data_IF_777477867695
#
_entry.id   IF_777477867695
#
_cell.length_a   1.000
_cell.length_b   1.000
_cell.length_c   1.000
_cell.angle_alpha   90.00
_cell.angle_beta   90.00
_cell.angle_gamma   90.00
#
_symmetry.space_group_name_H-M   'P 1'
#
loop_
_entity.id
_entity.type
_entity.pdbx_description
1 polymer ?
#
# COMPACT_ATOMS: atom_id res chain seq x y z
N UNK A 1 -34.30 21.72 43.86
CA UNK A 1 -33.60 20.01 43.82
C UNK A 1 -34.19 19.49 42.89
N UNK A 2 -34.93 19.95 41.70
CA UNK A 2 -35.23 19.13 40.02
C UNK A 2 -33.86 19.61 39.34
N UNK A 3 -32.78 19.96 39.62
CA UNK A 3 -31.69 20.17 38.23
C UNK A 3 -30.70 19.33 38.68
N UNK A 4 -30.35 19.03 39.96
CA UNK A 4 -29.70 17.87 40.23
C UNK A 4 -30.07 16.39 39.92
N UNK A 5 -31.02 16.15 39.67
CA UNK A 5 -31.40 14.52 39.41
C UNK A 5 -30.91 14.58 38.11
N UNK A 6 -30.87 15.70 36.97
CA UNK A 6 -30.85 15.63 35.56
C UNK A 6 -28.91 15.23 35.05
N UNK A 7 -27.94 15.62 36.04
CA UNK A 7 -26.62 15.40 36.18
C UNK A 7 -26.10 14.11 36.54
N UNK A 8 -27.00 13.05 37.11
CA UNK A 8 -26.77 11.91 37.55
C UNK A 8 -26.85 10.80 36.43
N UNK A 9 -27.08 11.26 35.32
CA UNK A 9 -27.56 10.48 33.88
C UNK A 9 -26.30 10.53 32.87
N UNK A 10 -25.34 11.29 33.15
CA UNK A 10 -24.16 11.18 32.34
C UNK A 10 -23.11 10.10 32.51
N UNK A 11 -23.69 8.95 31.76
CA UNK A 11 -22.71 8.12 31.75
C UNK A 11 -21.10 8.77 32.00
N UNK A 12 -20.18 8.02 32.82
CA UNK A 12 -18.55 8.38 32.75
C UNK A 12 -18.59 8.69 31.60
N UNK A 13 -18.29 9.21 30.25
CA UNK A 13 -17.25 9.01 29.14
C UNK A 13 -16.23 8.00 29.44
N UNK A 14 -16.68 6.73 29.42
CA UNK A 14 -15.30 6.08 29.17
C UNK A 14 -14.53 6.78 28.37
N UNK A 15 -13.30 6.93 28.60
CA UNK A 15 -11.75 7.42 27.99
C UNK A 15 -11.82 5.89 27.57
N UNK A 16 -12.11 6.05 26.71
CA UNK A 16 -12.04 4.48 25.45
C UNK A 16 -10.59 4.21 25.18
N UNK A 17 -9.46 3.34 25.96
CA UNK A 17 -7.80 3.73 25.64
C UNK A 17 -7.93 3.89 24.50
N UNK A 18 -6.96 4.50 23.80
CA UNK A 18 -6.67 4.50 21.86
C UNK A 18 -6.32 3.18 21.77
N UNK A 19 -6.94 2.87 20.88
CA UNK A 19 -6.21 1.52 19.85
C UNK A 19 -4.93 1.21 19.54
N UNK A 20 -4.23 0.52 20.20
CA UNK A 20 -2.96 0.30 20.33
C UNK A 20 -2.72 -1.03 19.18
N UNK A 21 -1.33 -0.76 18.28
CA UNK A 21 -0.63 -2.18 17.44
C UNK A 21 0.24 -2.23 18.64
N UNK A 22 0.41 -3.22 18.79
CA UNK A 22 1.89 -4.02 19.37
C UNK A 22 2.71 -5.32 18.84
N UNK A 23 3.45 -4.96 18.01
CA UNK A 23 4.65 -6.16 17.64
C UNK A 23 5.07 -6.92 18.78
N UNK A 24 5.36 -7.80 18.98
CA UNK A 24 6.05 -8.26 20.04
C UNK A 24 7.69 -8.29 19.88
N UNK A 25 8.71 -8.57 20.96
CA UNK A 25 9.57 -8.40 20.30
C UNK A 25 10.45 -9.93 20.16
N UNK A 26 10.94 -9.85 18.56
CA UNK A 26 10.97 -11.16 17.75
C UNK A 26 11.77 -12.05 19.15
N UNK A 27 11.71 -13.29 18.73
CA UNK A 27 12.38 -14.17 19.52
C UNK A 27 13.95 -14.23 19.29
N UNK A 28 13.92 -14.32 18.09
CA UNK A 28 15.74 -14.03 17.47
C UNK A 28 15.41 -13.32 16.45
N UNK A 29 16.65 -12.27 16.26
CA UNK A 29 16.92 -11.39 15.21
C UNK A 29 18.60 -11.75 15.17
N UNK A 30 18.74 -12.52 13.87
CA UNK A 30 19.98 -12.51 13.02
C UNK A 30 20.49 -11.25 12.01
N UNK A 31 21.68 -10.91 12.43
CA UNK A 31 22.19 -10.15 11.18
C UNK A 31 21.66 -9.91 10.09
N UNK A 32 21.85 -11.02 9.52
CA UNK A 32 21.09 -11.06 7.34
C UNK A 32 20.58 -12.11 7.82
N UNK A 33 19.07 -11.19 7.19
CA UNK A 33 17.93 -11.99 7.12
C UNK A 33 17.47 -11.83 5.48
N UNK A 34 17.83 -11.56 4.90
CA UNK A 34 17.56 -11.85 3.55
C UNK A 34 18.81 -11.24 2.36
N UNK A 35 18.93 -12.34 1.51
CA UNK A 35 19.88 -12.03 0.41
C UNK A 35 19.34 -12.10 -0.72
N UNK A 36 19.16 -11.30 -1.90
CA UNK A 36 19.49 -11.38 -3.26
C UNK A 36 20.81 -10.96 -3.76
N UNK A 37 21.06 -12.28 -4.96
CA UNK A 37 22.10 -12.02 -5.69
C UNK A 37 21.63 -12.35 -7.01
N UNK A 38 22.06 -11.32 -7.45
CA UNK A 38 21.79 -11.43 -9.15
C UNK A 38 20.36 -12.00 -9.69
N UNK A 39 19.00 -11.53 -8.79
CA UNK A 39 18.27 -11.83 -9.40
C UNK A 39 16.97 -11.10 -10.55
N UNK A 40 16.60 -12.15 -11.16
CA UNK A 40 15.63 -11.46 -12.10
C UNK A 40 14.48 -12.20 -11.63
N UNK A 41 13.24 -11.21 -11.52
CA UNK A 41 12.23 -11.91 -11.09
C UNK A 41 10.94 -11.02 -12.07
N UNK A 42 9.87 -11.51 -12.16
CA UNK A 42 8.83 -11.63 -13.23
C UNK A 42 7.81 -12.98 -13.18
N UNK A 43 6.93 -12.64 -13.68
CA UNK A 43 6.01 -13.38 -14.09
C UNK A 43 5.61 -14.55 -15.23
N UNK A 44 5.03 -15.59 -15.13
CA UNK A 44 5.11 -16.61 -16.32
C UNK A 44 4.12 -16.03 -16.95
N UNK A 45 4.55 -16.23 -18.44
CA UNK A 45 3.08 -16.40 -19.50
C UNK A 45 2.49 -17.08 -20.14
N UNK A 46 1.10 -17.08 -20.12
CA UNK A 46 0.49 -17.88 -20.77
C UNK A 46 1.10 -18.48 -22.27
N UNK A 47 1.46 -17.65 -22.99
CA UNK A 47 2.66 -18.32 -24.14
C UNK A 47 3.78 -17.19 -24.12
N UNK A 48 4.74 -17.64 -24.34
CA UNK A 48 6.12 -17.03 -24.45
C UNK A 48 7.18 -17.24 -23.23
N UNK A 49 8.28 -16.37 -23.56
CA UNK A 49 9.06 -16.52 -22.20
C UNK A 49 8.28 -15.60 -21.51
N UNK A 50 8.73 -15.46 -19.68
CA UNK A 50 8.19 -14.82 -18.57
C UNK A 50 8.45 -13.33 -18.89
N UNK A 51 7.59 -12.76 -18.49
CA UNK A 51 7.55 -11.27 -18.43
C UNK A 51 8.62 -10.58 -17.43
N UNK A 52 9.63 -10.20 -17.77
CA UNK A 52 11.00 -9.88 -16.94
C UNK A 52 10.97 -8.65 -16.01
N UNK A 53 10.29 -8.38 -14.92
CA UNK A 53 9.90 -7.10 -14.22
C UNK A 53 11.77 -6.70 -13.72
N UNK A 54 12.06 -7.39 -12.90
CA UNK A 54 12.88 -6.94 -12.44
C UNK A 54 14.69 -7.45 -13.06
N UNK A 55 15.40 -6.85 -13.03
CA UNK A 55 16.62 -7.24 -13.59
C UNK A 55 17.47 -7.58 -13.17
N UNK A 56 18.86 -8.47 -12.60
CA UNK A 56 20.39 -8.90 -11.54
C UNK A 56 20.26 -8.02 -10.42
N UNK A 57 18.74 -7.82 -9.95
CA UNK A 57 18.75 -7.54 -8.20
C UNK A 57 19.62 -7.87 -7.32
N UNK A 58 20.47 -7.13 -6.09
CA UNK A 58 21.32 -7.39 -5.68
C UNK A 58 20.34 -6.38 -4.35
N UNK A 59 20.45 -7.08 -3.22
CA UNK A 59 19.66 -6.44 -2.23
C UNK A 59 20.06 -7.18 -0.62
N UNK A 60 20.40 -6.90 0.30
CA UNK A 60 20.52 -7.64 1.17
C UNK A 60 19.58 -6.41 2.61
N UNK A 61 18.80 -7.37 3.36
CA UNK A 61 18.28 -7.00 4.12
C UNK A 61 19.05 -7.49 5.41
N UNK A 62 19.39 -6.40 6.54
CA UNK A 62 20.05 -7.01 8.07
C UNK A 62 18.50 -6.33 9.32
N UNK A 63 19.19 -7.47 10.01
CA UNK A 63 18.16 -6.67 11.12
C UNK A 63 18.32 -5.20 11.86
N UNK A 64 17.18 -4.69 11.85
CA UNK A 64 16.61 -3.26 12.46
C UNK A 64 16.83 -2.20 10.89
N UNK A 65 17.22 -2.80 9.95
CA UNK A 65 16.73 -2.36 8.82
C UNK A 65 15.67 -1.53 8.82
N UNK A 66 15.41 -0.29 8.22
CA UNK A 66 14.21 0.49 7.81
C UNK A 66 14.05 1.01 6.53
N UNK A 67 13.67 0.50 5.59
CA UNK A 67 13.52 0.54 4.43
C UNK A 67 12.61 1.11 3.39
N UNK A 68 12.20 2.46 2.77
CA UNK A 68 11.51 2.83 1.72
C UNK A 68 11.87 2.40 0.41
N UNK A 69 10.63 1.36 0.03
CA UNK A 69 10.58 1.03 -1.78
C UNK A 69 10.68 2.61 -2.24
N UNK A 70 10.93 3.22 -3.16
CA UNK A 70 10.86 4.20 -4.33
C UNK A 70 10.30 3.98 -5.41
N UNK A 71 9.46 4.46 -6.11
CA UNK A 71 9.44 3.90 -7.78
C UNK A 71 8.25 4.19 -7.95
N UNK A 72 7.91 4.62 -9.52
CA UNK A 72 6.50 5.05 -10.28
C UNK A 72 5.48 3.53 -10.22
N UNK A 73 4.02 3.99 -10.17
CA UNK A 73 3.30 3.07 -10.29
C UNK A 73 3.75 1.81 -11.21
N UNK A 74 3.63 0.82 -10.83
CA UNK A 74 4.23 -0.14 -12.26
C UNK A 74 5.76 -0.49 -12.23
N UNK A 75 6.52 0.44 -11.36
CA UNK A 75 7.93 -0.15 -11.20
C UNK A 75 8.37 -1.71 -11.13
N UNK A 76 7.65 -2.45 -10.53
CA UNK A 76 8.17 -3.52 -9.60
C UNK A 76 8.44 -3.22 -8.70
N UNK A 77 7.75 -2.48 -7.18
CA UNK A 77 8.12 -2.79 -5.95
C UNK A 77 7.31 -3.18 -5.85
N UNK A 78 6.41 -4.20 -5.65
CA UNK A 78 5.33 -5.01 -5.68
C UNK A 78 5.84 -6.75 -5.80
N UNK A 79 6.47 -7.01 -6.89
CA UNK A 79 7.60 -7.95 -7.89
C UNK A 79 9.09 -7.95 -6.74
N UNK A 80 9.33 -7.07 -6.16
CA UNK A 80 10.77 -7.06 -5.07
C UNK A 80 9.80 -7.56 -4.20
N UNK A 81 9.20 -6.83 -3.16
CA UNK A 81 8.33 -7.50 -1.96
C UNK A 81 7.98 -8.81 -2.17
N UNK A 82 7.33 -9.31 -2.93
CA UNK A 82 7.05 -10.71 -3.47
C UNK A 82 8.22 -11.56 -3.81
N UNK A 83 9.41 -11.04 -4.58
CA UNK A 83 10.41 -11.47 -4.18
C UNK A 83 11.27 -11.87 -2.73
N UNK A 84 11.09 -10.86 -1.77
CA UNK A 84 11.35 -11.05 -0.42
C UNK A 84 10.87 -12.07 0.24
N UNK A 85 9.74 -11.87 0.23
CA UNK A 85 8.43 -13.03 1.06
C UNK A 85 9.05 -14.19 0.34
N UNK A 86 9.12 -14.39 -0.54
CA UNK A 86 9.61 -16.10 -1.55
C UNK A 86 8.15 -16.54 -1.96
N UNK A 87 7.02 -15.50 -2.00
CA UNK A 87 5.74 -15.95 -3.00
C UNK A 87 6.00 -15.93 -4.74
N UNK A 88 7.54 -15.25 -5.27
CA UNK A 88 7.40 -14.97 -6.82
C UNK A 88 8.71 -16.09 -6.77
N UNK A 89 8.19 -17.33 -7.71
CA UNK A 89 9.57 -17.66 -8.16
C UNK A 89 10.52 -17.07 -8.95
N UNK A 90 11.81 -17.36 -8.96
CA UNK A 90 12.91 -16.47 -9.46
C UNK A 90 13.23 -16.92 -10.86
N UNK A 91 13.80 -15.87 -11.59
CA UNK A 91 13.46 -16.15 -13.15
C UNK A 91 15.09 -16.69 -13.44
N UNK A 92 16.25 -16.13 -12.43
CA UNK A 92 17.48 -16.37 -12.43
C UNK A 92 18.00 -15.93 -11.07
N UNK A 93 19.15 -16.13 -10.80
CA UNK A 93 19.85 -15.39 -9.65
C UNK A 93 19.73 -16.16 -8.03
N UNK A 94 19.69 -16.11 -6.99
CA UNK A 94 19.76 -16.83 -5.74
C UNK A 94 19.19 -15.66 -4.83
N UNK A 95 17.72 -16.13 -3.92
CA UNK A 95 17.37 -15.49 -2.49
C UNK A 95 18.13 -16.87 -1.28
N UNK A 96 18.59 -16.29 -0.65
CA UNK A 96 19.32 -16.72 0.21
C UNK A 96 18.40 -15.75 1.79
N UNK A 97 17.27 -17.25 2.71
CA UNK A 97 16.94 -16.44 3.67
C UNK A 97 17.37 -17.00 5.04
N UNK A 98 17.74 -16.22 6.04
CA UNK A 98 17.96 -16.95 7.14
C UNK A 98 17.19 -18.24 7.95
N UNK A 99 17.74 -19.02 8.72
CA UNK A 99 16.32 -20.17 8.82
C UNK A 99 15.82 -19.95 9.57
N UNK A 100 15.92 -18.69 10.82
CA UNK A 100 14.81 -18.37 11.93
C UNK A 100 14.44 -16.63 11.60
N UNK A 101 14.32 -16.60 10.31
CA UNK A 101 13.62 -15.73 9.37
C UNK A 101 11.82 -15.42 9.55
N UNK A 102 11.28 -14.94 9.89
CA UNK A 102 9.50 -14.72 10.22
C UNK A 102 9.39 -14.04 9.36
N UNK A 103 8.63 -13.57 8.62
CA UNK A 103 8.82 -12.51 7.81
C UNK A 103 6.75 -11.83 8.04
N UNK A 104 6.09 -11.41 8.11
CA UNK A 104 4.75 -10.12 8.59
C UNK A 104 4.65 -9.59 7.37
N UNK A 105 3.79 -10.39 6.22
CA UNK A 105 3.72 -9.63 5.15
C UNK A 105 2.10 -9.02 5.18
N UNK A 106 2.31 -7.69 4.82
CA UNK A 106 1.10 -6.86 4.90
C UNK A 106 0.64 -6.17 3.21
N UNK A 107 -0.15 -6.92 2.49
CA UNK A 107 -0.13 -6.21 0.90
C UNK A 107 -1.65 -6.12 1.33
N UNK A 108 -2.54 -5.51 0.15
CA UNK A 108 -3.83 -5.34 -0.30
C UNK A 108 -4.37 -6.60 -0.30
N UNK A 109 -3.26 -8.05 -1.33
CA UNK A 109 -4.61 -9.12 -0.93
C UNK A 109 -4.54 -9.53 0.23
N UNK A 110 -3.89 -9.63 1.33
CA UNK A 110 -3.61 -10.10 2.56
C UNK A 110 -5.49 -10.16 3.31
N UNK A 111 -5.18 -8.91 2.90
CA UNK A 111 -6.86 -8.00 3.45
C UNK A 111 -7.86 -8.81 2.91
N UNK A 112 -7.87 -8.82 1.20
CA UNK A 112 -8.76 -9.98 0.33
C UNK A 112 -9.06 -11.51 0.90
N UNK A 113 -7.58 -11.74 1.21
CA UNK A 113 -7.08 -13.48 1.29
C UNK A 113 -7.59 -13.63 2.98
N UNK A 114 -8.74 -13.06 3.13
CA UNK A 114 -9.19 -13.47 4.76
C UNK A 114 -10.44 -14.56 3.86
N UNK A 115 -10.86 -15.53 4.60
CA UNK A 115 -11.47 -16.65 4.21
C UNK A 115 -13.02 -16.48 4.30
N UNK A 116 -14.04 -16.38 3.30
CA UNK A 116 -15.23 -15.98 3.71
C UNK A 116 -15.58 -16.92 4.36
N UNK A 117 -16.84 -16.42 5.43
CA UNK A 117 -17.82 -17.66 5.95
C UNK A 117 -17.11 -17.72 7.32
N UNK A 118 -15.76 -17.24 7.49
CA UNK A 118 -14.62 -17.68 8.54
C UNK A 118 -14.48 -16.67 9.70
N UNK A 119 -14.41 -17.31 10.88
CA UNK A 119 -13.89 -15.95 12.03
C UNK A 119 -12.95 -15.41 12.62
N UNK A 120 -12.47 -14.19 12.88
CA UNK A 120 -11.18 -14.30 13.76
C UNK A 120 -10.85 -15.11 13.93
N UNK A 121 -11.21 -15.76 15.00
CA UNK A 121 -10.71 -16.61 16.35
C UNK A 121 -10.44 -18.14 14.90
N UNK A 122 -11.52 -18.98 14.06
CA UNK A 122 -10.83 -19.15 13.36
C UNK A 122 -9.41 -19.29 12.58
N UNK A 123 -9.40 -17.87 11.89
CA UNK A 123 -8.25 -17.39 11.00
C UNK A 123 -6.81 -17.73 12.37
N UNK A 124 -6.90 -17.50 13.29
CA UNK A 124 -5.85 -17.37 14.51
C UNK A 124 -5.57 -18.83 14.53
N UNK A 125 -6.83 -19.64 14.82
CA UNK A 125 -6.73 -20.85 14.86
C UNK A 125 -5.60 -21.80 14.00
N UNK A 126 -5.93 -21.16 12.43
CA UNK A 126 -4.89 -21.69 11.88
C UNK A 126 -3.49 -21.73 11.80
N UNK A 127 -3.46 -20.69 12.56
CA UNK A 127 -2.13 -20.04 12.70
C UNK A 127 -1.21 -20.83 13.93
N UNK A 128 -1.93 -21.05 14.57
CA UNK A 128 -1.84 -21.76 15.89
C UNK A 128 -2.81 -23.10 16.22
N UNK A 129 -2.72 -24.13 15.76
CA UNK A 129 -3.95 -25.55 16.14
C UNK A 129 -4.18 -25.09 17.61
N UNK A 130 -2.50 -25.93 18.15
CA UNK A 130 -2.58 -26.23 19.23
C UNK A 130 -2.74 -25.37 20.07
N UNK A 131 -2.88 -24.15 20.19
CA UNK A 131 -3.32 -22.96 21.25
C UNK A 131 -4.76 -22.92 21.97
N UNK A 132 -5.18 -22.67 23.12
CA UNK A 132 -6.22 -22.79 23.84
C UNK A 132 -6.84 -21.93 23.59
N UNK A 133 -8.43 -22.22 23.30
CA UNK A 133 -9.28 -20.97 22.36
C UNK A 133 -9.33 -19.33 22.96
N UNK A 134 -8.96 -19.45 24.86
CA UNK A 134 -9.30 -18.73 25.62
C UNK A 134 -7.95 -17.80 25.67
N UNK A 135 -7.12 -18.29 24.63
CA UNK A 135 -5.54 -17.53 24.73
C UNK A 135 -6.06 -16.61 23.41
N UNK A 136 -5.99 -17.18 22.39
CA UNK A 136 -6.42 -16.65 20.73
C UNK A 136 -7.80 -15.57 21.35
N UNK A 137 -8.56 -15.83 22.24
CA UNK A 137 -9.49 -14.68 22.28
C UNK A 137 -9.22 -13.92 23.23
N UNK A 138 -8.04 -14.14 24.12
CA UNK A 138 -7.22 -12.76 24.73
C UNK A 138 -6.53 -11.88 23.98
N UNK A 139 -6.15 -12.50 23.21
CA UNK A 139 -5.19 -12.17 22.07
C UNK A 139 -6.72 -11.06 21.04
N UNK A 140 -7.30 -11.68 20.61
CA UNK A 140 -8.14 -11.26 19.17
C UNK A 140 -8.63 -9.98 20.34
N UNK A 141 -8.98 -9.77 21.41
CA UNK A 141 -9.62 -9.00 22.62
C UNK A 141 -8.62 -7.62 22.56
N UNK A 142 -7.51 -8.14 22.16
CA UNK A 142 -6.57 -6.48 22.15
C UNK A 142 -6.41 -5.68 20.78
N UNK A 143 -6.89 -5.94 20.08
CA UNK A 143 -7.51 -5.87 18.54
C UNK A 143 -8.50 -5.67 18.24
N UNK A 144 -9.64 -5.31 19.36
CA UNK A 144 -10.68 -4.70 19.33
C UNK A 144 -11.84 -6.04 18.71
N UNK A 145 -11.34 -7.27 18.96
CA UNK A 145 -12.13 -8.58 18.34
C UNK A 145 -12.82 -8.95 20.07
N UNK A 146 -13.27 -8.42 20.55
CA UNK A 146 -13.63 -8.85 21.66
C UNK A 146 -15.25 -9.51 22.10
N UNK A 147 -15.56 -10.60 22.75
CA UNK A 147 -16.92 -11.47 22.80
C UNK A 147 -17.20 -12.07 21.66
N UNK A 148 -18.62 -11.52 21.51
CA UNK A 148 -19.16 -12.23 19.82
C UNK A 148 -18.55 -11.62 18.33
N UNK A 149 -17.77 -10.96 18.78
CA UNK A 149 -16.75 -10.09 17.22
C UNK A 149 -15.72 -11.07 17.05
N UNK A 150 -15.48 -11.73 18.26
CA UNK A 150 -14.18 -12.78 17.71
C UNK A 150 -14.84 -14.25 16.90
N UNK A 151 -16.42 -14.55 16.77
CA UNK A 151 -16.76 -15.26 16.34
C UNK A 151 -17.73 -15.34 14.76
N UNK A 152 -17.76 -13.59 14.91
CA UNK A 152 -18.43 -13.16 13.48
C UNK A 152 -17.82 -13.85 12.43
N UNK A 153 -18.55 -13.53 11.38
CA UNK A 153 -18.14 -13.78 9.79
C UNK A 153 -17.48 -12.77 9.79
N UNK A 154 -16.01 -12.66 9.08
CA UNK A 154 -15.25 -11.78 7.96
C UNK A 154 -16.54 -11.19 7.33
N UNK A 155 -17.08 -11.35 6.34
CA UNK A 155 -17.95 -11.32 5.39
C UNK A 155 -18.65 -9.89 5.94
N UNK A 156 -19.45 -9.96 6.96
CA UNK A 156 -19.57 -8.47 7.57
C UNK A 156 -18.80 -7.38 8.06
N UNK A 157 -17.35 -7.34 8.20
CA UNK A 157 -16.85 -6.49 8.79
C UNK A 157 -16.06 -5.49 7.32
N UNK A 158 -16.06 -4.15 8.01
CA UNK A 158 -15.54 -2.95 7.05
C UNK A 158 -14.24 -3.27 6.79
N UNK A 159 -13.63 -2.75 5.46
CA UNK A 159 -11.93 -2.64 5.27
C UNK A 159 -11.24 -2.30 6.20
N UNK A 160 -11.38 -1.74 7.19
CA UNK A 160 -10.68 -1.91 8.11
C UNK A 160 -10.53 -2.53 9.71
N UNK A 161 -11.84 -3.22 9.45
CA UNK A 161 -12.06 -4.00 10.60
C UNK A 161 -10.95 -5.61 9.52
N UNK A 162 -10.99 -5.95 8.55
CA UNK A 162 -10.18 -6.70 8.01
C UNK A 162 -8.64 -6.53 7.65
N UNK A 163 -8.30 -5.13 7.33
CA UNK A 163 -6.88 -4.71 7.90
C UNK A 163 -6.66 -5.21 9.24
N UNK A 164 -7.34 -4.71 10.29
CA UNK A 164 -7.02 -5.23 11.75
C UNK A 164 -7.03 -6.32 11.66
N UNK A 165 -8.00 -7.16 11.26
CA UNK A 165 -7.69 -8.58 11.57
C UNK A 165 -6.18 -9.29 10.97
N UNK A 166 -5.75 -9.02 9.51
CA UNK A 166 -4.72 -8.90 8.67
C UNK A 166 -3.44 -8.66 9.80
N UNK A 167 -3.28 -7.52 10.28
CA UNK A 167 -2.62 -6.80 10.65
C UNK A 167 -2.44 -7.74 12.46
N UNK A 168 -3.15 -7.85 13.35
CA UNK A 168 -3.86 -8.76 14.28
C UNK A 168 -2.89 -10.07 13.88
N UNK A 169 -3.23 -11.02 12.61
CA UNK A 169 -2.48 -12.57 12.09
C UNK A 169 -0.77 -11.96 12.28
N UNK A 170 -0.91 -11.07 11.43
CA UNK A 170 0.54 -11.10 11.28
C UNK A 170 1.69 -10.52 12.49
N UNK A 171 0.74 -9.88 13.41
CA UNK A 171 1.68 -9.71 14.56
C UNK A 171 1.43 -11.21 15.62
N UNK A 172 0.44 -11.75 15.57
CA UNK A 172 0.38 -12.92 15.96
C UNK A 172 1.76 -13.89 15.86
N UNK A 173 2.30 -14.11 14.38
CA UNK A 173 3.34 -14.95 14.16
C UNK A 173 4.72 -13.80 14.60
N UNK A 174 5.10 -13.07 15.32
CA UNK A 174 6.04 -12.54 16.22
C UNK A 174 7.05 -12.66 14.98
N UNK A 175 6.41 -11.73 14.39
CA UNK A 175 8.06 -11.35 12.92
C UNK A 175 9.47 -10.66 12.93
N UNK A 176 10.22 -10.54 12.75
CA UNK A 176 11.44 -10.43 12.97
C UNK A 176 11.69 -9.69 11.50
N UNK A 177 11.00 -9.51 10.52
CA UNK A 177 11.25 -8.70 9.28
C UNK A 177 8.97 -8.60 8.78
N UNK A 178 9.40 -7.05 8.47
CA UNK A 178 7.82 -6.93 8.09
C UNK A 178 7.78 -6.33 6.74
N UNK A 179 7.57 -6.65 5.67
CA UNK A 179 7.28 -6.12 4.53
C UNK A 179 5.87 -5.58 4.43
N UNK A 180 5.90 -4.55 3.80
CA UNK A 180 4.43 -3.56 3.80
C UNK A 180 4.13 -2.97 2.72
N UNK A 181 3.57 -3.14 2.03
CA UNK A 181 3.00 -2.88 0.56
C UNK A 181 1.78 -1.97 0.60
N UNK A 182 1.51 -0.50 0.50
CA UNK A 182 0.45 0.26 0.64
C UNK A 182 -0.82 0.06 2.07
N UNK A 183 0.51 -0.67 3.50
CA UNK A 183 -0.34 -0.62 4.42
C UNK A 183 -1.31 0.59 4.93
N UNK A 184 -1.69 2.03 4.81
CA UNK A 184 -2.33 2.73 4.82
C UNK A 184 -3.56 2.69 4.12
N UNK A 185 -4.09 2.02 3.34
CA UNK A 185 -4.90 1.45 2.66
C UNK A 185 -6.22 1.19 3.52
N UNK A 186 -7.20 1.76 3.33
CA UNK A 186 -8.26 1.37 3.91
C UNK A 186 -8.25 1.41 5.87
N UNK A 187 -7.06 2.07 6.13
CA UNK A 187 -7.21 2.32 7.72
C UNK A 187 -7.77 3.84 7.99
N UNK A 188 -8.28 3.69 9.03
CA UNK A 188 -9.16 5.28 9.52
C UNK A 188 -7.73 5.81 9.85
N UNK A 189 -8.12 6.94 10.55
CA UNK A 189 -6.91 8.33 11.06
C UNK A 189 -6.64 7.48 12.36
N UNK A 190 -7.00 6.55 13.20
CA UNK A 190 -7.24 5.86 14.47
C UNK A 190 -5.60 4.58 14.17
N UNK A 191 -6.25 4.27 13.10
CA UNK A 191 -5.80 3.09 13.38
C UNK A 191 -4.45 2.85 12.06
N UNK A 192 -4.12 4.07 11.54
CA UNK A 192 -2.71 4.66 10.94
C UNK A 192 -2.36 5.22 11.83
N UNK A 193 -2.25 6.10 12.48
CA UNK A 193 -1.43 6.50 14.11
C UNK A 193 -0.76 5.30 14.89
N UNK A 194 -1.77 4.52 15.27
CA UNK A 194 -1.54 3.31 16.23
C UNK A 194 -0.63 2.52 14.99
N UNK A 195 -0.63 2.44 14.05
CA UNK A 195 0.38 1.51 12.94
C UNK A 195 2.17 2.31 13.00
N UNK A 196 1.57 3.74 12.84
CA UNK A 196 2.72 4.50 12.54
C UNK A 196 4.09 4.13 14.03
N UNK A 197 3.24 4.64 15.54
CA UNK A 197 4.09 4.62 16.36
C UNK A 197 4.39 2.50 16.77
N UNK A 198 3.38 1.93 16.18
CA UNK A 198 3.68 0.49 16.38
C UNK A 198 5.09 0.07 15.28
N UNK A 199 4.92 0.69 14.05
CA UNK A 199 6.26 0.10 13.33
C UNK A 199 7.67 1.09 14.20
N UNK A 200 7.36 2.23 14.40
CA UNK A 200 8.39 3.16 15.18
C UNK A 200 9.28 2.37 16.34
N UNK A 201 8.54 1.53 16.92
CA UNK A 201 9.22 1.10 18.27
C UNK A 201 9.27 -0.19 17.77
N UNK A 202 9.25 -1.09 15.78
CA UNK A 202 9.51 -2.16 16.09
C UNK A 202 10.76 -2.41 16.18
N UNK A 203 11.62 -3.73 16.45
CA UNK A 203 12.68 -3.51 16.84
C UNK A 203 13.55 -4.82 15.53
N UNK A 204 12.53 -5.32 14.87
CA UNK A 204 12.80 -6.07 13.50
C UNK A 204 12.83 -4.89 12.11
N UNK A 205 13.43 -6.31 11.12
CA UNK A 205 13.44 -4.98 9.93
C UNK A 205 12.30 -4.39 9.13
N UNK A 206 11.91 -3.48 8.64
CA UNK A 206 11.40 -3.12 7.68
C UNK A 206 11.19 -2.74 6.31
N UNK A 207 10.40 -3.23 5.39
CA UNK A 207 10.67 -2.94 4.39
C UNK A 207 9.53 -1.92 3.71
N UNK A 208 9.04 -0.85 3.84
CA UNK A 208 7.89 -0.45 3.30
C UNK A 208 7.80 0.22 1.83
N UNK A 209 6.41 -0.29 1.22
CA UNK A 209 6.08 0.61 0.33
C UNK A 209 4.95 1.64 0.70
N UNK A 210 4.93 2.51 0.36
CA UNK A 210 4.06 3.41 1.08
C UNK A 210 3.82 5.03 -0.37
N UNK A 211 2.58 5.28 -0.48
CA UNK A 211 2.62 7.07 -0.77
C UNK A 211 2.82 8.02 0.18
N UNK A 212 2.40 7.50 1.89
CA UNK A 212 2.35 8.31 2.92
C UNK A 212 3.68 8.92 3.24
N UNK A 213 4.27 9.72 2.88
CA UNK A 213 5.25 10.80 2.96
C UNK A 213 5.47 11.02 4.60
N UNK A 214 4.13 11.27 5.68
CA UNK A 214 4.53 11.11 6.88
C UNK A 214 4.90 9.66 7.20
N UNK A 215 4.61 8.77 7.23
CA UNK A 215 4.77 7.33 7.43
C UNK A 215 6.28 6.63 6.99
N UNK A 216 6.77 7.34 5.99
CA UNK A 216 7.63 6.96 5.38
C UNK A 216 9.03 7.78 6.03
N UNK A 217 8.78 8.79 6.88
CA UNK A 217 9.84 9.56 7.03
C UNK A 217 9.54 9.85 8.88
N UNK A 218 8.81 8.82 9.54
CA UNK A 218 8.42 8.36 10.26
C UNK A 218 9.17 7.05 10.97
N UNK A 219 9.41 6.33 9.54
CA UNK A 219 9.73 4.60 9.71
C UNK A 219 10.75 4.23 9.01
N UNK A 220 11.40 4.75 8.56
CA UNK A 220 12.28 4.49 7.28
C UNK A 220 13.45 5.97 7.97
N UNK A 221 14.98 5.18 7.74
CA UNK A 221 15.79 5.99 7.47
C UNK A 221 16.64 5.75 6.13
N UNK A 222 16.44 4.08 5.23
CA UNK A 222 17.03 4.43 4.13
C UNK A 222 15.69 4.38 2.89
N UNK A 223 16.49 4.44 2.09
CA UNK A 223 15.64 4.73 0.36
C UNK A 223 16.27 3.70 -0.50
N UNK A 224 15.34 2.68 -0.96
CA UNK A 224 15.85 2.41 -2.42
C UNK A 224 14.93 2.83 -3.48
N UNK A 225 15.40 3.01 -4.51
CA UNK A 225 14.50 2.69 -6.04
C UNK A 225 14.20 1.81 -6.60
N UNK A 226 13.52 1.65 -7.19
CA UNK A 226 12.76 0.30 -8.37
C UNK A 226 12.88 1.45 -8.86
N UNK A 227 13.17 1.42 -10.31
CA UNK A 227 12.78 1.93 -11.71
C UNK A 227 14.09 1.53 -12.71
N UNK A 228 12.67 1.11 -14.11
CA UNK A 228 13.42 0.44 -15.71
C UNK A 228 14.11 -0.83 -15.10
N UNK A 229 13.45 -1.90 -14.68
CA UNK A 229 13.92 -2.96 -14.12
C UNK A 229 14.87 -3.27 -12.83
N UNK A 230 15.48 -2.00 -12.76
CA UNK A 230 16.47 -1.84 -11.80
C UNK A 230 15.68 -1.55 -10.10
N UNK A 231 17.25 -2.43 -9.33
CA UNK A 231 16.91 -1.45 -7.58
C UNK A 231 17.99 -1.20 -7.37
N UNK A 232 18.23 -0.70 -6.84
CA UNK A 232 19.37 0.08 -6.28
C UNK A 232 19.13 1.20 -4.92
N UNK A 233 20.17 1.80 -3.78
CA UNK A 233 19.97 2.32 -3.18
C UNK A 233 19.82 3.72 -3.26
N UNK A 234 19.13 4.60 -2.43
CA UNK A 234 18.88 5.95 -3.48
C UNK A 234 19.50 6.92 -1.84
N UNK A 235 20.82 7.55 -2.24
CA UNK A 235 20.83 8.50 -1.14
C UNK A 235 20.47 9.67 -1.40
N UNK A 236 19.60 10.47 -1.47
CA UNK A 236 18.54 11.18 -1.44
C UNK A 236 17.44 11.35 -0.81
N UNK A 237 16.67 12.52 -0.17
CA UNK A 237 15.79 12.65 0.74
C UNK A 237 14.21 12.46 -0.16
N UNK A 238 13.01 12.61 0.53
CA UNK A 238 11.96 12.45 -0.18
C UNK A 238 11.64 13.24 -0.85
N UNK A 239 12.34 14.50 -0.84
CA UNK A 239 12.22 15.99 -1.66
C UNK A 239 13.28 15.92 -2.98
N UNK A 240 14.39 15.11 -2.63
CA UNK A 240 14.81 15.01 -4.18
C UNK A 240 14.11 13.89 -5.27
N UNK A 241 14.05 12.72 -4.35
CA UNK A 241 12.99 11.66 -5.08
C UNK A 241 11.62 12.29 -5.58
N UNK A 242 11.00 13.57 -5.19
CA UNK A 242 9.94 14.05 -5.78
C UNK A 242 10.49 15.01 -7.08
N UNK A 243 11.37 15.35 -6.71
CA UNK A 243 12.48 16.02 -8.08
C UNK A 243 12.63 15.20 -9.33
N UNK A 244 13.10 14.38 -8.64
CA UNK A 244 13.42 13.20 -9.96
C UNK A 244 12.81 12.40 -10.42
N UNK A 245 11.52 12.18 -9.57
CA UNK A 245 9.86 11.96 -10.46
C UNK A 245 9.71 13.12 -11.17
N UNK A 246 9.63 14.29 -11.14
CA UNK A 246 9.27 14.99 -12.08
C UNK A 246 10.08 15.00 -13.28
N UNK A 247 11.18 15.03 -13.19
CA UNK A 247 12.30 15.19 -14.42
C UNK A 247 12.07 13.80 -15.08
N UNK A 248 11.65 12.89 -14.92
CA UNK A 248 11.26 11.68 -15.34
C UNK A 248 10.18 12.13 -16.31
N UNK A 249 9.05 12.52 -15.63
CA UNK A 249 7.40 12.83 -16.49
C UNK A 249 7.78 13.93 -17.45
N UNK A 250 8.81 14.21 -17.84
CA UNK A 250 9.51 15.55 -18.85
C UNK A 250 10.32 14.57 -19.84
N UNK A 251 10.96 13.78 -20.11
CA UNK A 251 11.69 13.26 -20.88
C UNK A 251 11.07 12.32 -21.38
N UNK A 252 11.24 12.32 -23.32
CA UNK A 252 10.52 10.96 -23.95
C UNK A 252 10.98 10.00 -23.47
N UNK A 253 10.15 9.57 -23.45
CA UNK A 253 10.04 7.51 -23.46
C UNK A 253 11.03 7.32 -24.45
N UNK A 254 12.01 6.83 -24.33
CA UNK A 254 13.54 5.83 -24.85
C UNK A 254 12.42 5.02 -26.08
N UNK A 255 12.26 5.38 -27.04
CA UNK A 255 11.97 4.36 -28.23
C UNK A 255 12.95 2.93 -27.49
N UNK A 256 12.63 1.39 -27.87
CA UNK A 256 12.90 0.75 -27.68
C UNK A 256 13.57 0.16 -28.33
N UNK A 257 14.72 0.18 -28.89
CA UNK A 257 15.38 -0.27 -30.13
C UNK A 257 15.30 -1.52 -30.45
N UNK A 258 15.14 -1.59 -31.33
CA UNK A 258 15.00 -2.94 -32.51
C UNK A 258 16.58 -3.89 -32.30
N UNK A 259 16.26 -4.82 -31.44
CA UNK A 259 17.30 -5.85 -31.45
C UNK A 259 18.17 -6.02 -33.11
N UNK A 260 19.17 -5.81 -33.11
CA UNK A 260 20.38 -6.14 -34.28
C UNK A 260 20.08 -7.50 -34.91
N UNK A 261 19.55 -7.72 -36.01
CA UNK A 261 19.42 -8.70 -37.28
C UNK A 261 19.85 -7.96 -37.76
N UNK A 262 21.26 -8.48 -38.50
CA UNK A 262 21.89 -8.48 -39.74
C UNK A 262 21.80 -9.01 -40.75
N UNK A 263 21.73 -8.12 -41.63
CA UNK A 263 21.48 -8.55 -43.21
C UNK A 263 22.05 -9.65 -44.11
N UNK A 264 21.88 -9.83 -44.94
CA UNK A 264 21.45 -9.01 -46.58
C UNK A 264 20.50 -9.76 -47.32
N UNK A 265 19.93 -8.38 -48.44
CA UNK A 265 19.08 -8.44 -49.60
C UNK A 265 18.73 -9.49 -50.28
N UNK A 266 17.28 -9.01 -50.94
CA UNK A 266 17.07 -8.78 -52.15
C UNK A 266 15.17 -8.11 -52.10
N UNK A 267 15.06 -7.17 -52.89
CA UNK A 267 13.85 -6.42 -53.31
C UNK A 267 13.08 -7.80 -54.05
N UNK A 268 11.50 -7.76 -53.69
CA UNK A 268 10.37 -7.11 -54.78
C UNK A 268 9.59 -6.42 -54.56
N UNK A 269 8.20 -5.73 -55.20
CA UNK A 269 7.67 -5.04 -54.78
C UNK A 269 6.30 -5.91 -54.92
N UNK A 270 5.38 -4.76 -54.08
CA UNK A 270 3.93 -5.73 -53.84
C UNK A 270 3.00 -5.04 -52.70
N UNK A 271 2.30 -4.01 -53.49
CA UNK A 271 1.43 -3.23 -52.67
C UNK A 271 0.55 -3.94 -52.06
N UNK A 272 0.14 -3.49 -50.51
CA UNK A 272 -1.29 -3.17 -49.73
C UNK A 272 -0.92 -2.33 -48.76
N UNK A 273 -2.01 -1.64 -48.72
CA UNK A 273 -1.77 -0.70 -47.94
C UNK A 273 -2.81 -1.95 -46.02
N UNK A 274 -1.92 -1.83 -45.47
CA UNK A 274 -2.39 -1.90 -44.32
C UNK A 274 -2.33 -0.50 -42.82
N UNK A 275 -3.09 -0.03 -42.66
CA UNK A 275 -3.43 0.87 -41.39
C UNK A 275 -3.11 0.64 -40.34
N UNK A 276 -2.19 1.06 -39.88
CA UNK A 276 -1.22 1.03 -38.45
C UNK A 276 -2.16 1.87 -37.57
N UNK A 277 -3.57 1.56 -36.78
CA UNK A 277 -4.08 2.38 -35.99
C UNK A 277 -3.09 3.37 -35.69
N UNK A 278 -3.14 4.75 -35.54
CA UNK A 278 -2.31 5.81 -34.83
C UNK A 278 -3.11 6.15 -33.23
N UNK A 279 -2.52 6.04 -32.68
CA UNK A 279 -3.20 6.17 -30.99
C UNK A 279 -4.14 7.30 -31.37
N UNK A 280 -5.39 7.37 -30.80
CA UNK A 280 -6.39 7.97 -30.83
C UNK A 280 -5.85 9.29 -29.63
N UNK A 281 -5.34 10.00 -30.75
CA UNK A 281 -5.00 11.71 -29.82
C UNK A 281 -6.65 12.34 -29.14
N UNK A 282 -7.66 11.71 -29.42
CA UNK A 282 -8.93 12.20 -28.54
C UNK A 282 -8.76 11.25 -27.16
N UNK A 283 -8.59 10.17 -26.95
CA UNK A 283 -8.32 9.89 -25.47
C UNK A 283 -7.42 10.31 -24.69
N UNK A 284 -6.10 10.41 -25.51
CA UNK A 284 -4.55 11.06 -24.75
C UNK A 284 -5.12 12.36 -23.80
N UNK A 285 -5.87 13.17 -24.92
CA UNK A 285 -6.36 14.61 -25.07
C UNK A 285 -7.66 14.11 -23.19
N UNK A 286 -8.44 13.67 -23.60
CA UNK A 286 -9.42 13.80 -22.23
C UNK A 286 -8.40 12.83 -21.14
N UNK A 287 -7.74 12.13 -21.22
CA UNK A 287 -7.14 11.63 -19.83
C UNK A 287 -6.53 12.85 -19.19
N UNK A 288 -5.83 13.47 -20.27
CA UNK A 288 -4.73 14.91 -19.75
C UNK A 288 -5.90 15.86 -18.93
N UNK A 289 -7.32 16.18 -19.22
CA UNK A 289 -8.37 17.01 -18.84
C UNK A 289 -9.14 16.53 -17.45
N UNK A 290 -9.23 14.92 -17.74
CA UNK A 290 -9.48 14.31 -16.36
C UNK A 290 -8.64 14.15 -15.24
N UNK A 291 -7.16 14.11 -15.71
CA UNK A 291 -5.96 14.89 -14.77
C UNK A 291 -6.13 16.16 -13.95
N UNK A 292 -5.92 16.97 -15.39
CA UNK A 292 -6.32 18.35 -14.79
C UNK A 292 -7.45 18.59 -13.90
N UNK A 293 -8.61 18.33 -14.26
CA UNK A 293 -9.21 17.75 -13.42
C UNK A 293 -9.80 17.56 -11.59
N UNK A 294 -8.82 16.53 -11.93
CA UNK A 294 -8.93 15.84 -10.42
C UNK A 294 -7.71 16.41 -9.34
N UNK A 295 -6.84 16.98 -9.73
CA UNK A 295 -6.00 18.06 -9.35
C UNK A 295 -6.68 19.38 -8.61
N UNK A 296 -7.58 20.20 -10.04
CA UNK A 296 -8.22 21.13 -9.59
C UNK A 296 -9.10 20.46 -7.99
N UNK A 297 -9.78 19.67 -8.37
CA UNK A 297 -11.10 18.97 -7.57
C UNK A 297 -10.41 18.63 -5.77
N UNK A 298 -8.68 18.55 -6.07
CA UNK A 298 -7.83 17.61 -4.58
C UNK A 298 -7.60 19.36 -3.66
N UNK A 299 -7.37 20.37 -4.93
CA UNK A 299 -7.13 21.28 -4.55
C UNK A 299 -8.49 22.20 -3.57
N UNK A 300 -8.85 22.40 -4.42
CA UNK A 300 -10.71 22.81 -3.71
C UNK A 300 -11.21 21.51 -2.72
N UNK A 301 -11.25 20.39 -2.08
CA UNK A 301 -10.88 19.95 -1.06
C UNK A 301 -9.87 19.91 0.04
N UNK A 302 -8.31 20.49 -0.47
CA UNK A 302 -7.62 20.78 0.72
C UNK A 302 -8.38 22.22 1.14
N UNK A 303 -8.99 23.43 0.50
CA UNK A 303 -9.22 24.41 0.67
C UNK A 303 -10.84 23.89 2.08
N UNK A 304 -11.38 23.40 1.42
CA UNK A 304 -12.74 23.09 2.38
C UNK A 304 -11.85 22.40 3.66
N UNK A 305 -11.37 21.01 3.31
CA UNK A 305 -10.99 20.54 4.80
C UNK A 305 -9.81 22.04 5.81
N UNK A 306 -9.41 22.81 5.19
CA UNK A 306 -8.41 23.94 5.83
C UNK A 306 -9.53 25.05 6.25
N UNK A 307 -10.35 25.03 5.60
CA UNK A 307 -12.03 25.88 6.07
C UNK A 307 -12.48 25.52 7.51
N UNK A 308 -12.66 24.02 7.46
CA UNK A 308 -13.63 23.13 8.38
C UNK A 308 -12.60 23.11 9.36
N UNK A 309 -11.02 22.91 8.94
CA UNK A 309 -10.01 23.04 10.38
C UNK A 309 -10.18 24.23 11.29
N UNK A 310 -10.89 25.56 10.86
CA UNK A 310 -10.60 26.72 12.00
C UNK A 310 -11.71 26.44 13.00
N UNK A 311 -11.18 26.69 13.90
CA UNK A 311 -11.57 27.01 15.38
C UNK A 311 -12.74 27.90 15.87
N UNK A 312 -12.21 29.39 14.77
CA UNK A 312 -13.33 30.41 14.68
C UNK A 312 -14.95 29.41 14.22
N UNK A 313 -15.08 28.83 13.23
CA UNK A 313 -16.54 28.38 12.76
C UNK A 313 -16.79 27.70 13.94
N UNK A 314 -16.65 27.25 14.67
CA UNK A 314 -17.24 26.38 15.89
C UNK A 314 -17.93 27.05 16.97
N UNK A 315 -17.99 28.30 16.71
CA UNK A 315 -18.42 29.58 17.70
C UNK A 315 -19.48 29.16 17.81
N UNK A 316 -21.07 30.04 18.39
CA UNK A 316 -22.39 29.70 18.55
C UNK A 316 -23.13 30.50 17.52
N UNK A 317 -22.20 30.79 16.73
CA UNK A 317 -23.29 31.18 14.82
C UNK A 317 -23.04 30.51 14.12
N UNK A 318 -21.83 29.65 13.62
CA UNK A 318 -21.26 28.88 12.76
C UNK A 318 -21.59 27.22 12.12
N UNK A 319 -22.72 27.06 13.16
CA UNK A 319 -23.80 25.65 12.66
C UNK A 319 -24.40 25.71 11.45
N UNK A 320 -24.75 26.77 10.40
CA UNK A 320 -24.98 26.94 8.94
C UNK A 320 -24.24 26.76 7.99
N UNK A 321 -23.08 27.13 8.60
CA UNK A 321 -21.70 27.38 7.36
C UNK A 321 -21.05 25.92 7.95
N UNK A 322 -20.70 25.70 9.13
CA UNK A 322 -20.53 24.21 8.94
C UNK A 322 -21.16 23.02 8.42
N UNK A 323 -22.57 23.28 8.11
CA UNK A 323 -22.99 21.98 7.65
C UNK A 323 -22.84 22.45 5.49
N UNK A 324 -23.06 23.87 5.32
CA UNK A 324 -22.49 23.38 3.89
C UNK A 324 -21.00 23.16 3.71
N UNK A 325 -20.20 24.11 4.19
CA UNK A 325 -18.89 23.19 4.28
C UNK A 325 -18.82 21.73 4.35
N UNK A 326 -19.18 20.89 5.09
CA UNK A 326 -19.98 19.43 5.02
C UNK A 326 -20.59 18.59 3.70
N UNK A 327 -21.33 19.16 3.29
CA UNK A 327 -21.94 19.25 2.59
C UNK A 327 -21.48 19.21 0.81
N UNK A 328 -20.65 20.63 0.72
CA UNK A 328 -19.45 21.18 -0.02
C UNK A 328 -18.55 19.50 -0.24
N UNK A 329 -17.69 19.77 1.01
CA UNK A 329 -16.94 17.97 0.75
C UNK A 329 -16.83 17.05 0.75
N UNK A 330 -18.73 16.72 0.91
CA UNK A 330 -19.07 15.71 0.35
C UNK A 330 -19.26 15.59 -0.95
N UNK A 331 -19.94 16.40 -1.75
CA UNK A 331 -19.68 16.41 -3.39
C UNK A 331 -18.63 16.27 -4.25
N UNK A 332 -17.73 16.74 -3.44
CA UNK A 332 -16.29 17.38 -4.15
C UNK A 332 -15.76 16.07 -4.05
N UNK A 333 -15.80 15.01 -3.40
CA UNK A 333 -15.57 13.90 -3.25
C UNK A 333 -16.24 12.87 -3.56
N UNK A 334 -17.35 12.82 -3.76
CA UNK A 334 -18.17 12.11 -4.75
C UNK A 334 -17.90 12.73 -6.58
N UNK A 335 -17.61 13.48 -6.75
CA UNK A 335 -17.25 14.05 -8.21
C UNK A 335 -15.50 13.93 -8.02
N UNK A 336 -14.84 13.64 -7.29
CA UNK A 336 -13.60 13.02 -7.39
C UNK A 336 -13.58 11.47 -7.43
N UNK A 337 -14.35 10.96 -6.80
CA UNK A 337 -14.21 9.23 -7.15
C UNK A 337 -15.04 8.94 -8.57
N UNK A 338 -16.35 9.69 -9.35
CA UNK A 338 -16.48 9.35 -10.29
C UNK A 338 -15.65 9.71 -11.39
N UNK A 339 -14.90 10.46 -11.05
CA UNK A 339 -13.55 11.06 -11.90
C UNK A 339 -12.19 10.25 -12.08
N UNK A 340 -12.09 9.45 -10.69
CA UNK A 340 -11.00 8.88 -10.97
C UNK A 340 -11.33 7.18 -11.68
N UNK A 341 -13.03 7.39 -11.38
CA UNK A 341 -13.36 6.15 -12.42
C UNK A 341 -13.32 6.39 -13.86
N UNK A 342 -13.59 7.50 -14.04
CA UNK A 342 -13.40 7.32 -15.72
C UNK A 342 -11.93 7.85 -16.00
N UNK A 343 -10.91 8.25 -15.15
CA UNK A 343 -9.37 8.40 -15.48
C UNK A 343 -9.03 7.06 -15.92
N UNK A 344 -9.09 6.15 -14.95
CA UNK A 344 -9.17 4.21 -15.53
C UNK A 344 -9.74 4.19 -16.11
N UNK A 345 -10.99 4.35 -16.82
CA UNK A 345 -11.61 3.99 -17.53
C UNK A 345 -10.93 4.15 -19.27
N UNK A 346 -10.70 5.59 -19.11
CA UNK A 346 -9.64 5.92 -20.31
C UNK A 346 -8.01 5.36 -20.55
N UNK A 347 -7.25 5.27 -18.86
CA UNK A 347 -6.15 4.74 -19.32
C UNK A 347 -6.26 3.66 -20.03
N UNK A 348 -7.01 2.61 -19.07
CA UNK A 348 -7.01 1.30 -19.59
C UNK A 348 -7.78 1.32 -21.63
N UNK A 349 -7.75 2.31 -22.37
CA UNK A 349 -8.11 2.93 -23.35
C UNK A 349 -7.09 3.16 -23.84
N UNK A 350 -5.82 3.71 -23.13
CA UNK A 350 -5.05 4.08 -24.08
C UNK A 350 -3.97 3.14 -23.90
N UNK A 351 -4.12 2.47 -22.76
CA UNK A 351 -2.31 1.22 -22.52
C UNK A 351 -3.32 0.01 -23.34
N UNK A 352 -4.20 -0.03 -24.21
CA UNK A 352 -4.39 -1.40 -24.91
C UNK A 352 -4.17 -1.02 -26.52
N UNK A 353 -3.35 0.07 -26.38
CA UNK A 353 -3.48 0.32 -28.19
C UNK A 353 -1.61 0.50 -28.16
#
# INVERSE_FOLDING_TARGET
>A
MKRLAKLAGTEAVRLERPFRIEFAEPAKLPHSLIVLRGVDAGYAQPEGPPARVLHGVGFHLEAGARLALLGPNGAGKSTLVKTLVGELPLLAGERIAHPDLRVGYFAQHTVESLHEGQSPLWHLKQLAPDAGEQALRNYLGRWNFAGDRAFESVDGFSGGERARLALAMIAFVEPNVLLLDEPTNHLDLDMREALAEALADFPGAIVLVSHDRHLIGLVCDGFWRVADGAVGEFDGDLDEYAAWLRSRGNEPKPERAPAAASAPARRQEGKAAGKAARPDAGASRRLRQTEERLAALQAELDEVERLLADPALYGNDGGAELAQLGQRQARLAEEKESLETQWLSLYEQVDQV
#
